data_IF_133940274150
#
_entry.id   IF_133940274150
#
_cell.length_a   1.000
_cell.length_b   1.000
_cell.length_c   1.000
_cell.angle_alpha   90.00
_cell.angle_beta   90.00
_cell.angle_gamma   90.00
#
_symmetry.space_group_name_H-M   'P 1'
#
loop_
_entity.id
_entity.type
_entity.pdbx_description
1 polymer ?
#
# COMPACT_ATOMS: atom_id res chain seq x y z
N UNK A 1 32.40 -7.41 -12.52
CA UNK A 1 32.25 -9.30 -11.96
C UNK A 1 32.64 -9.08 -10.71
N UNK A 2 31.42 -8.87 -10.02
CA UNK A 2 31.46 -8.86 -8.46
C UNK A 2 30.10 -9.83 -8.46
N UNK A 3 30.17 -10.66 -7.75
CA UNK A 3 28.92 -11.48 -7.45
C UNK A 3 27.59 -11.08 -6.22
N UNK A 4 26.63 -11.49 -6.75
CA UNK A 4 25.16 -10.73 -5.96
C UNK A 4 25.35 -12.36 -4.64
N UNK A 5 25.28 -12.02 -3.50
CA UNK A 5 25.26 -13.19 -2.82
C UNK A 5 24.11 -13.09 -2.03
N UNK A 6 22.96 -14.12 -2.07
CA UNK A 6 21.50 -14.10 -1.57
C UNK A 6 21.33 -14.10 -0.15
N UNK A 7 21.07 -13.15 0.32
CA UNK A 7 20.67 -13.06 1.77
C UNK A 7 18.83 -13.64 2.33
N UNK A 8 19.21 -14.92 2.32
CA UNK A 8 17.61 -15.65 3.08
C UNK A 8 17.87 -15.25 4.24
N UNK A 9 16.81 -15.32 5.19
CA UNK A 9 15.77 -15.25 6.32
C UNK A 9 16.38 -16.05 7.25
N UNK A 10 16.19 -16.26 8.58
CA UNK A 10 15.81 -16.36 9.53
C UNK A 10 14.95 -15.90 10.23
N UNK A 11 13.53 -16.05 10.68
CA UNK A 11 12.61 -15.72 11.74
C UNK A 11 12.49 -17.06 13.08
N UNK A 12 13.24 -17.02 13.45
CA UNK A 12 13.33 -18.37 14.74
C UNK A 12 12.43 -17.74 16.11
N UNK A 13 11.26 -17.86 16.14
CA UNK A 13 10.43 -17.70 17.47
C UNK A 13 10.50 -18.51 18.68
N UNK A 14 10.58 -17.79 19.56
CA UNK A 14 11.05 -18.35 21.51
C UNK A 14 9.80 -18.31 21.79
N UNK A 15 9.08 -19.72 22.39
CA UNK A 15 7.94 -19.95 23.50
C UNK A 15 8.49 -20.15 23.99
N UNK A 16 8.84 -19.17 25.38
CA UNK A 16 9.36 -19.46 26.86
C UNK A 16 8.06 -19.70 27.60
N UNK A 17 7.63 -20.93 28.52
CA UNK A 17 6.53 -21.20 29.50
C UNK A 17 6.85 -20.31 30.56
N UNK A 18 6.00 -20.26 31.38
CA UNK A 18 5.81 -19.74 32.82
C UNK A 18 5.80 -20.79 33.77
N UNK A 19 6.36 -20.84 34.64
CA UNK A 19 6.04 -21.72 35.75
C UNK A 19 5.64 -20.72 37.04
N UNK A 20 4.54 -20.87 37.55
CA UNK A 20 4.01 -20.49 38.87
C UNK A 20 5.30 -20.75 40.43
N UNK A 21 5.54 -20.19 40.88
CA UNK A 21 5.32 -20.42 42.43
C UNK A 21 5.62 -19.28 43.10
N UNK A 22 4.60 -19.47 44.65
CA UNK A 22 4.16 -18.64 45.38
C UNK A 22 5.00 -18.34 46.21
N UNK A 23 4.48 -17.26 47.26
CA UNK A 23 5.39 -16.89 48.40
C UNK A 23 4.34 -15.45 48.95
N UNK A 24 4.50 -16.10 50.33
CA UNK A 24 3.23 -14.92 51.01
C UNK A 24 4.52 -13.87 52.04
N UNK A 25 3.50 -12.80 51.95
CA UNK A 25 3.36 -12.19 53.27
C UNK A 25 4.59 -11.38 54.02
N UNK A 26 4.53 -10.14 54.11
CA UNK A 26 4.74 -9.56 55.50
C UNK A 26 4.53 -7.79 55.38
N UNK A 27 3.51 -7.85 56.36
CA UNK A 27 3.57 -6.35 56.35
C UNK A 27 4.19 -5.60 57.61
N UNK A 28 4.70 -4.47 57.16
CA UNK A 28 4.81 -3.50 58.08
C UNK A 28 4.73 -2.19 57.80
N UNK A 29 4.44 -1.21 57.69
CA UNK A 29 4.71 0.62 58.98
C UNK A 29 4.89 1.34 57.97
N UNK A 30 4.18 2.58 58.31
CA UNK A 30 3.88 3.64 57.50
C UNK A 30 5.64 4.55 57.86
N UNK A 31 6.16 5.31 56.88
CA UNK A 31 6.49 6.79 57.41
C UNK A 31 6.58 7.26 56.06
N UNK A 32 5.75 8.56 56.68
CA UNK A 32 5.56 9.89 56.09
C UNK A 32 7.12 10.16 55.66
N UNK A 33 7.04 10.56 53.91
CA UNK A 33 7.94 11.89 53.92
C UNK A 33 7.46 12.96 52.43
N UNK A 34 7.25 13.57 52.41
CA UNK A 34 7.69 14.52 51.55
C UNK A 34 7.60 14.34 50.12
N UNK A 35 6.99 15.10 49.54
CA UNK A 35 6.79 15.26 47.62
C UNK A 35 7.98 15.32 47.61
N UNK A 36 8.38 14.40 46.21
CA UNK A 36 9.30 14.58 45.02
C UNK A 36 8.26 13.84 44.08
N UNK A 37 8.29 14.86 43.10
CA UNK A 37 7.19 14.21 41.86
C UNK A 37 8.31 13.58 41.05
N UNK A 38 8.58 12.40 41.48
CA UNK A 38 9.17 11.36 40.37
C UNK A 38 8.47 11.32 39.09
N UNK A 39 9.44 12.35 37.97
CA UNK A 39 9.06 12.02 36.72
C UNK A 39 10.10 10.31 36.22
N UNK A 40 8.49 10.31 36.29
CA UNK A 40 8.62 8.54 35.37
C UNK A 40 9.32 8.51 33.87
N UNK A 41 10.97 8.29 34.05
CA UNK A 41 11.06 8.61 33.09
C UNK A 41 10.85 6.81 31.99
N UNK A 42 10.22 7.27 30.63
CA UNK A 42 9.92 6.66 30.28
C UNK A 42 11.21 5.78 29.59
N UNK A 43 11.20 4.64 29.40
CA UNK A 43 12.00 3.54 28.62
C UNK A 43 12.22 4.83 27.07
N UNK A 44 13.35 4.91 26.70
CA UNK A 44 13.95 5.33 25.65
C UNK A 44 13.72 4.44 24.47
N UNK A 45 13.11 3.04 24.29
CA UNK A 45 13.34 2.46 23.63
C UNK A 45 12.16 1.84 22.71
N UNK A 46 10.93 2.81 22.78
CA UNK A 46 9.21 2.05 22.59
C UNK A 46 9.10 3.23 21.32
N UNK A 47 10.41 4.80 21.21
CA UNK A 47 9.96 5.49 19.86
C UNK A 47 10.95 5.47 18.70
N UNK A 48 10.27 5.41 17.42
CA UNK A 48 11.20 5.63 16.45
C UNK A 48 10.19 6.71 15.48
N UNK A 49 11.49 7.23 14.57
CA UNK A 49 11.52 8.46 13.36
C UNK A 49 11.09 7.20 12.02
N UNK A 50 10.05 7.52 11.22
CA UNK A 50 10.38 7.50 10.22
C UNK A 50 9.99 8.76 9.17
N UNK A 51 10.94 8.93 8.27
CA UNK A 51 10.83 10.60 7.60
C UNK A 51 10.67 9.74 5.83
N UNK A 52 9.05 10.00 5.26
CA UNK A 52 9.12 9.88 3.72
C UNK A 52 9.41 11.03 3.14
N UNK A 53 10.67 11.18 2.60
CA UNK A 53 11.14 12.85 1.52
C UNK A 53 10.21 12.96 0.22
N UNK A 54 9.34 11.09 0.28
CA UNK A 54 8.71 11.87 -1.52
C UNK A 54 7.27 12.58 -0.72
N UNK A 55 6.92 11.89 0.30
CA UNK A 55 5.48 12.75 1.24
C UNK A 55 6.04 14.24 1.94
N UNK A 56 7.12 14.38 1.94
CA UNK A 56 7.82 15.60 2.91
C UNK A 56 7.42 15.58 4.02
N UNK A 57 7.45 14.38 4.63
CA UNK A 57 6.66 14.02 6.18
C UNK A 57 7.75 13.69 6.73
N UNK A 58 7.31 13.73 8.61
CA UNK A 58 8.29 12.92 9.41
C UNK A 58 6.90 12.28 10.23
N UNK A 59 7.17 11.04 10.84
CA UNK A 59 6.12 10.26 11.80
C UNK A 59 6.99 10.23 12.90
N UNK A 60 6.77 10.06 13.87
CA UNK A 60 6.73 9.83 15.35
C UNK A 60 6.18 8.61 15.50
N UNK A 61 6.79 7.82 15.68
CA UNK A 61 6.09 6.07 16.17
C UNK A 61 5.97 6.16 17.62
N UNK A 62 5.53 5.09 18.39
CA UNK A 62 5.40 4.67 19.53
C UNK A 62 5.15 3.33 19.90
N UNK A 63 5.58 2.19 19.26
CA UNK A 63 5.55 0.75 19.45
C UNK A 63 4.63 0.54 18.17
N UNK A 64 5.15 0.98 17.03
CA UNK A 64 4.77 1.00 15.94
C UNK A 64 3.23 1.80 15.54
N UNK A 65 2.81 2.69 16.47
CA UNK A 65 1.75 3.49 16.41
C UNK A 65 2.29 4.88 16.10
N UNK A 66 2.03 5.33 15.18
CA UNK A 66 1.99 7.05 14.43
C UNK A 66 1.35 7.55 15.55
N UNK A 67 2.48 8.16 16.22
CA UNK A 67 1.73 9.29 17.33
C UNK A 67 1.54 10.77 17.47
N UNK A 68 2.53 11.40 16.43
CA UNK A 68 2.74 12.43 15.18
C UNK A 68 3.27 12.09 14.10
N UNK A 69 2.67 13.48 12.83
CA UNK A 69 2.67 13.73 12.24
C UNK A 69 2.76 15.19 11.47
N UNK A 70 4.26 15.39 11.07
CA UNK A 70 5.10 16.68 10.72
C UNK A 70 4.98 16.89 9.02
N UNK A 71 4.74 17.80 8.50
CA UNK A 71 5.39 18.17 7.40
C UNK A 71 7.09 18.43 7.72
N UNK A 72 7.67 18.42 6.45
CA UNK A 72 8.92 18.48 6.61
C UNK A 72 9.69 19.50 5.10
N UNK A 73 10.30 20.42 5.50
CA UNK A 73 11.88 20.67 4.24
C UNK A 73 12.92 19.89 3.98
N UNK A 74 13.10 19.01 2.89
CA UNK A 74 13.77 18.09 2.81
C UNK A 74 14.73 18.73 1.95
N UNK A 75 15.96 18.08 1.72
CA UNK A 75 17.35 18.30 1.07
C UNK A 75 16.62 18.77 -0.59
N UNK A 76 17.24 19.65 -1.02
CA UNK A 76 17.09 20.07 -2.78
C UNK A 76 17.60 18.61 -4.08
N UNK A 77 16.98 18.70 -5.12
CA UNK A 77 17.53 17.27 -5.77
C UNK A 77 18.84 17.28 -5.89
N UNK A 78 19.60 18.76 -6.00
CA UNK A 78 20.90 18.79 -6.16
C UNK A 78 22.31 18.01 -4.80
N UNK A 79 21.19 18.24 -3.70
CA UNK A 79 21.75 17.68 -2.56
C UNK A 79 21.00 16.93 -1.82
N UNK A 80 19.97 16.28 -2.00
CA UNK A 80 19.29 14.70 -1.51
C UNK A 80 19.60 14.69 0.19
N UNK A 81 18.67 14.48 0.69
CA UNK A 81 18.42 13.97 2.09
C UNK A 81 18.65 12.73 1.77
N UNK A 82 19.74 12.53 2.15
CA UNK A 82 20.14 10.52 2.76
C UNK A 82 19.50 9.84 2.93
N UNK A 83 18.90 8.37 1.86
CA UNK A 83 17.74 7.72 2.75
C UNK A 83 18.89 6.52 3.01
N UNK A 84 17.91 5.88 4.23
CA UNK A 84 18.91 5.12 4.90
C UNK A 84 18.06 4.53 6.16
N UNK A 85 18.84 4.27 7.58
CA UNK A 85 18.76 3.51 8.51
C UNK A 85 19.79 4.94 9.73
N UNK A 86 19.09 5.43 10.64
CA UNK A 86 20.04 6.39 11.35
C UNK A 86 19.20 6.17 12.78
N UNK A 87 20.54 7.50 14.10
CA UNK A 87 19.77 7.46 15.24
C UNK A 87 20.20 8.66 15.33
N UNK A 88 19.38 9.85 16.24
CA UNK A 88 19.70 10.82 16.73
C UNK A 88 21.35 10.68 17.74
N UNK A 89 22.18 11.93 17.00
CA UNK A 89 23.29 11.16 17.73
C UNK A 89 23.70 12.48 18.72
N UNK A 90 23.24 13.61 18.47
CA UNK A 90 23.35 14.75 19.23
C UNK A 90 22.01 15.35 19.42
N UNK A 91 21.51 16.13 20.41
CA UNK A 91 20.57 16.89 20.36
C UNK A 91 21.35 18.46 21.12
N UNK A 92 21.05 19.45 20.15
CA UNK A 92 21.41 20.89 21.23
C UNK A 92 20.30 21.89 21.39
N UNK A 93 19.92 23.05 22.29
CA UNK A 93 19.90 23.65 22.49
C UNK A 93 20.19 25.21 21.83
N UNK A 94 18.87 25.99 21.30
CA UNK A 94 20.15 26.93 20.54
C UNK A 94 21.24 27.17 20.01
N UNK A 95 21.45 26.35 18.83
CA UNK A 95 22.52 26.53 18.33
C UNK A 95 22.72 27.50 17.69
N UNK A 96 24.50 27.37 17.11
CA UNK A 96 24.90 28.13 16.16
C UNK A 96 25.02 28.08 14.82
N UNK A 97 24.55 28.55 13.89
CA UNK A 97 24.74 27.83 12.50
C UNK A 97 26.47 28.55 12.40
N UNK A 98 27.14 27.92 11.17
CA UNK A 98 28.10 27.89 10.78
C UNK A 98 28.20 27.44 9.47
N UNK A 99 28.32 28.30 8.56
CA UNK A 99 27.95 28.63 7.14
C UNK A 99 29.54 27.68 6.58
N UNK A 100 29.01 26.47 5.94
CA UNK A 100 29.48 25.09 5.58
C UNK A 100 30.67 25.79 4.13
N UNK A 101 30.19 26.84 3.84
CA UNK A 101 31.51 27.43 2.48
C UNK A 101 32.40 28.09 2.98
N UNK A 102 32.04 28.86 4.13
CA UNK A 102 32.83 29.84 5.39
C UNK A 102 32.74 29.96 6.67
N UNK A 103 33.88 28.23 7.33
CA UNK A 103 33.70 28.42 8.45
C UNK A 103 33.76 29.35 9.40
N UNK A 104 34.09 30.67 9.11
CA UNK A 104 34.45 31.79 9.67
C UNK A 104 33.41 32.93 10.22
N UNK A 105 32.50 32.74 9.17
CA UNK A 105 30.94 33.13 9.32
C UNK A 105 30.33 31.78 10.07
N UNK A 106 29.40 32.87 11.17
CA UNK A 106 28.94 32.33 12.02
C UNK A 106 27.32 32.80 12.63
N UNK A 107 26.23 32.30 12.67
CA UNK A 107 25.00 33.18 13.14
C UNK A 107 24.41 32.51 14.72
N UNK A 108 24.72 33.54 15.89
CA UNK A 108 24.22 32.69 17.08
C UNK A 108 22.86 32.40 16.81
N UNK A 109 22.21 31.74 17.72
CA UNK A 109 21.07 31.25 18.43
C UNK A 109 19.67 32.46 18.50
N UNK A 110 19.33 32.72 17.96
CA UNK A 110 17.98 33.63 17.57
C UNK A 110 17.12 33.85 16.01
N UNK A 111 16.51 34.77 15.90
CA UNK A 111 15.78 34.74 14.79
C UNK A 111 16.05 34.74 13.50
N UNK A 112 17.64 35.35 13.01
CA UNK A 112 18.55 35.27 12.11
C UNK A 112 18.89 33.54 12.03
N UNK A 113 18.62 32.85 12.87
CA UNK A 113 19.76 31.41 12.56
C UNK A 113 18.57 31.08 11.58
N UNK A 114 19.50 30.08 10.64
CA UNK A 114 18.51 29.27 9.97
C UNK A 114 18.42 27.88 10.29
N UNK A 115 18.86 27.57 11.62
CA UNK A 115 18.65 26.20 12.03
C UNK A 115 16.72 25.93 13.15
N UNK A 116 17.15 27.54 13.49
CA UNK A 116 16.09 27.76 14.78
C UNK A 116 16.51 27.57 16.10
N UNK A 117 15.75 27.24 16.86
CA UNK A 117 16.42 26.95 18.67
C UNK A 117 16.42 25.56 18.33
N UNK A 118 16.77 24.61 17.62
CA UNK A 118 16.81 22.80 18.03
C UNK A 118 17.47 22.41 17.01
N UNK A 119 18.76 21.64 17.04
CA UNK A 119 19.14 20.39 16.26
C UNK A 119 19.11 19.37 17.15
N UNK A 120 19.57 18.47 16.10
CA UNK A 120 19.42 16.80 16.33
C UNK A 120 19.97 16.37 15.04
N UNK A 121 21.29 15.93 15.27
CA UNK A 121 22.44 15.20 14.48
C UNK A 121 21.57 13.93 14.09
N UNK A 122 21.97 13.36 12.97
CA UNK A 122 21.43 11.77 12.59
C UNK A 122 22.72 10.93 11.75
N UNK A 123 23.57 12.26 10.71
CA UNK A 123 24.62 11.22 10.21
C UNK A 123 25.54 12.82 9.49
N UNK A 124 26.79 13.13 10.37
CA UNK A 124 27.71 13.73 9.66
C UNK A 124 27.37 15.08 9.65
N UNK A 125 26.89 16.06 8.76
CA UNK A 125 26.41 17.43 9.23
C UNK A 125 25.02 17.46 8.85
N UNK A 126 24.22 16.37 8.37
CA UNK A 126 22.65 16.66 7.88
C UNK A 126 22.54 15.93 9.71
N UNK A 127 21.31 16.94 10.02
CA UNK A 127 20.26 16.95 11.28
C UNK A 127 18.69 17.54 11.13
N UNK A 128 17.69 17.10 11.84
CA UNK A 128 16.44 17.43 11.59
C UNK A 128 16.65 18.81 12.56
N UNK A 129 16.14 19.95 12.14
CA UNK A 129 16.15 21.41 13.14
C UNK A 129 15.30 22.30 12.54
N UNK A 130 14.98 23.24 12.95
CA UNK A 130 13.83 24.51 13.00
C UNK A 130 14.39 25.06 11.86
N UNK A 131 13.46 26.41 11.67
CA UNK A 131 13.87 27.28 10.88
C UNK A 131 13.30 28.60 10.71
N UNK A 132 14.14 30.02 10.33
CA UNK A 132 13.69 30.99 10.02
C UNK A 132 12.93 31.57 8.78
N UNK A 133 12.80 29.87 8.12
CA UNK A 133 11.82 30.00 7.09
C UNK A 133 11.10 29.15 7.01
N UNK A 134 9.83 29.37 7.72
CA UNK A 134 8.65 28.49 7.57
C UNK A 134 8.41 27.95 6.21
N UNK A 135 7.79 29.05 5.00
CA UNK A 135 7.62 28.77 4.15
C UNK A 135 8.31 27.66 3.07
N UNK A 136 9.57 27.64 3.69
CA UNK A 136 10.37 26.22 2.72
C UNK A 136 9.62 24.78 3.03
N UNK A 137 8.77 24.83 4.53
CA UNK A 137 7.95 23.55 4.45
C UNK A 137 7.59 22.86 3.48
N UNK A 138 7.60 21.60 3.51
CA UNK A 138 6.83 21.37 2.26
C UNK A 138 7.84 21.52 1.20
N UNK A 139 8.68 22.01 0.65
CA UNK A 139 9.75 21.98 -0.47
C UNK A 139 10.81 21.61 -0.10
N UNK A 140 11.37 21.14 -1.04
CA UNK A 140 12.66 20.58 -1.35
C UNK A 140 14.04 21.91 -1.57
N UNK A 141 14.70 22.51 -0.63
CA UNK A 141 14.31 23.44 -0.70
C UNK A 141 16.82 23.41 0.57
N UNK A 142 16.63 22.56 0.98
CA UNK A 142 17.66 21.79 2.00
C UNK A 142 19.36 21.74 1.51
N UNK A 143 20.24 21.91 2.00
CA UNK A 143 21.09 21.19 1.25
C UNK A 143 21.48 19.92 2.23
N UNK A 144 20.47 19.26 2.18
CA UNK A 144 19.80 17.61 3.13
C UNK A 144 19.48 17.31 3.91
N UNK A 145 19.97 18.70 5.00
CA UNK A 145 18.85 18.10 6.16
C UNK A 145 17.49 18.81 6.29
N UNK A 146 16.86 18.33 7.35
CA UNK A 146 15.30 18.01 7.28
C UNK A 146 14.76 19.14 8.22
N UNK A 147 14.38 20.33 7.13
CA UNK A 147 13.81 21.27 8.18
C UNK A 147 12.41 21.31 8.64
N UNK A 148 11.92 21.62 9.53
CA UNK A 148 10.92 21.57 10.70
C UNK A 148 10.26 22.74 10.68
N UNK A 149 8.93 23.29 11.28
CA UNK A 149 8.44 24.41 11.77
C UNK A 149 9.05 24.70 13.38
N UNK A 150 9.25 26.19 14.06
CA UNK A 150 10.06 26.18 15.04
C UNK A 150 9.31 25.30 15.74
N UNK A 151 7.47 25.36 16.17
CA UNK A 151 7.17 24.32 17.53
C UNK A 151 6.77 23.44 17.31
N UNK A 152 6.69 22.85 15.83
CA UNK A 152 7.38 21.43 15.34
C UNK A 152 8.40 20.54 15.93
N UNK A 153 9.67 20.94 15.84
CA UNK A 153 10.88 20.77 16.09
C UNK A 153 11.07 20.67 18.12
N UNK A 154 10.40 21.79 17.97
CA UNK A 154 10.40 21.55 19.82
C UNK A 154 9.65 20.47 20.50
N UNK A 155 8.52 20.61 19.65
CA UNK A 155 7.75 19.47 20.27
C UNK A 155 8.60 18.39 19.94
N UNK A 156 9.09 17.69 18.85
CA UNK A 156 9.71 16.33 18.51
C UNK A 156 10.98 16.44 19.35
N UNK A 157 11.82 17.29 19.45
CA UNK A 157 12.99 17.50 20.64
C UNK A 157 12.54 16.97 21.73
N UNK A 158 11.60 17.03 22.16
CA UNK A 158 11.15 16.81 24.14
C UNK A 158 10.58 15.41 23.96
N UNK A 159 10.37 15.11 22.76
CA UNK A 159 9.74 13.37 22.63
C UNK A 159 10.64 12.78 22.05
N UNK A 160 12.11 12.51 21.96
CA UNK A 160 12.75 11.64 21.06
C UNK A 160 14.25 12.34 22.22
N UNK A 161 14.89 10.36 21.91
CA UNK A 161 16.16 10.92 22.86
C UNK A 161 17.90 10.78 21.94
N UNK A 162 18.63 11.05 22.70
CA UNK A 162 20.15 10.42 22.07
C UNK A 162 19.71 8.85 21.62
N UNK A 163 19.91 8.35 20.30
CA UNK A 163 20.12 6.86 20.42
C UNK A 163 18.25 6.33 19.33
N UNK A 164 17.45 7.71 19.63
CA UNK A 164 15.94 7.47 19.04
C UNK A 164 16.24 6.86 17.23
N UNK A 165 15.98 5.48 16.92
CA UNK A 165 16.30 5.01 15.95
C UNK A 165 14.96 5.93 14.71
N UNK A 166 15.76 6.54 13.21
CA UNK A 166 15.52 7.36 12.36
C UNK A 166 15.68 6.31 10.99
N UNK A 167 14.31 5.79 10.48
CA UNK A 167 14.26 5.67 8.95
C UNK A 167 14.37 6.58 7.94
N UNK A 168 14.93 6.60 7.01
CA UNK A 168 14.32 7.80 5.75
C UNK A 168 14.34 6.94 4.70
N UNK A 169 13.10 7.14 3.88
CA UNK A 169 12.93 6.36 2.64
C UNK A 169 12.51 7.62 1.89
N UNK A 170 12.30 6.96 0.59
CA UNK A 170 11.82 8.10 -0.32
C UNK A 170 10.44 6.83 -1.12
N UNK A 171 9.52 6.92 -0.61
CA UNK A 171 8.61 6.28 -1.12
C UNK A 171 7.36 6.91 -1.43
N UNK A 172 6.93 6.78 -3.04
CA UNK A 172 5.95 7.99 -3.60
C UNK A 172 4.40 7.42 -3.30
N UNK A 173 3.95 6.06 -3.37
CA UNK A 173 3.15 5.34 -3.04
C UNK A 173 3.73 5.04 -1.52
N UNK A 174 2.08 5.58 -0.60
CA UNK A 174 2.18 4.99 0.64
C UNK A 174 0.29 4.64 0.73
N UNK A 175 0.16 3.10 1.44
CA UNK A 175 -0.76 3.07 0.92
C UNK A 175 -1.36 2.44 3.33
N UNK A 176 -2.27 3.19 3.52
CA UNK A 176 -2.53 2.50 4.95
C UNK A 176 -3.86 2.61 5.35
N UNK A 177 -3.97 1.77 6.30
CA UNK A 177 -5.19 1.80 6.65
C UNK A 177 -5.61 2.57 7.95
N UNK A 178 -6.91 3.56 7.81
CA UNK A 178 -7.42 4.11 9.01
C UNK A 178 -8.03 3.05 9.74
N UNK A 179 -8.85 4.71 10.79
CA UNK A 179 -9.15 3.59 11.83
C UNK A 179 -10.40 2.96 12.03
N UNK A 180 -11.21 3.24 10.78
CA UNK A 180 -12.60 2.85 10.41
C UNK A 180 -12.37 1.33 9.37
N UNK A 181 -10.96 1.20 9.72
CA UNK A 181 -11.22 0.10 8.30
C UNK A 181 -10.91 0.27 7.15
N UNK A 182 -10.91 1.75 6.87
CA UNK A 182 -10.86 1.97 5.31
C UNK A 182 -9.39 2.29 4.43
N UNK A 183 -9.04 1.38 3.71
CA UNK A 183 -7.56 1.76 2.80
C UNK A 183 -7.77 2.54 2.55
N UNK A 184 -6.49 3.11 2.30
CA UNK A 184 -6.07 5.03 1.91
C UNK A 184 -5.21 4.80 0.84
N UNK A 185 -4.77 5.23 0.29
CA UNK A 185 -3.48 5.38 -0.60
C UNK A 185 -3.52 7.09 -1.23
N UNK A 186 -1.99 7.09 -1.46
CA UNK A 186 -1.66 8.36 -1.73
C UNK A 186 -0.36 8.34 -2.52
N UNK A 187 -0.67 9.13 -3.53
CA UNK A 187 0.50 9.24 -4.50
C UNK A 187 1.35 10.75 -4.45
N UNK A 188 2.36 10.86 -4.58
CA UNK A 188 3.49 11.50 -4.41
C UNK A 188 4.03 12.32 -5.57
N UNK A 189 4.34 13.60 -5.68
CA UNK A 189 5.03 13.76 -6.37
C UNK A 189 6.58 13.48 -6.18
N UNK A 190 7.34 12.86 -7.91
CA UNK A 190 9.01 12.73 -7.78
C UNK A 190 9.36 14.04 -7.62
N UNK A 191 9.88 14.33 -6.36
CA UNK A 191 10.27 15.99 -6.24
C UNK A 191 12.08 15.22 -6.85
N UNK A 192 12.75 14.19 -6.35
CA UNK A 192 13.72 13.65 -7.08
C UNK A 192 14.11 13.07 -8.49
N UNK A 193 13.21 13.16 -9.05
CA UNK A 193 12.89 12.49 -10.43
C UNK A 193 13.50 10.88 -10.38
N UNK A 194 13.43 10.30 -9.26
CA UNK A 194 14.14 8.35 -8.94
C UNK A 194 13.16 7.53 -9.21
N UNK A 195 11.81 8.22 -9.00
CA UNK A 195 10.92 6.69 -8.68
C UNK A 195 9.70 6.98 -10.10
N UNK A 196 9.34 6.38 -11.07
CA UNK A 196 8.86 6.51 -11.77
C UNK A 196 7.92 5.39 -11.27
N UNK A 197 6.18 5.40 -11.31
CA UNK A 197 5.68 4.60 -11.05
C UNK A 197 4.37 4.38 -12.00
N UNK A 198 4.32 2.81 -12.29
CA UNK A 198 3.76 2.05 -12.87
C UNK A 198 2.11 1.58 -12.29
N UNK A 199 0.70 1.69 -13.29
CA UNK A 199 -0.59 0.94 -12.79
C UNK A 199 -0.25 -0.37 -11.60
N UNK A 200 0.89 -1.43 -12.36
CA UNK A 200 1.09 -2.61 -11.83
C UNK A 200 1.70 -2.66 -10.36
N UNK A 201 2.73 -1.56 -10.25
CA UNK A 201 3.06 -1.18 -8.87
C UNK A 201 2.07 -0.82 -7.61
N UNK A 202 1.32 0.37 -8.46
CA UNK A 202 0.50 0.88 -7.19
C UNK A 202 -0.81 -0.10 -6.96
N UNK A 203 -1.45 -1.16 -7.98
CA UNK A 203 -1.91 -2.45 -7.77
C UNK A 203 -1.06 -3.52 -7.13
N UNK A 204 -0.02 -3.93 -6.92
CA UNK A 204 0.52 -4.46 -6.00
C UNK A 204 0.63 -4.34 -4.69
N UNK A 205 0.85 -3.14 -4.34
CA UNK A 205 0.56 -2.23 -3.07
C UNK A 205 -0.98 -2.30 -2.20
N UNK A 206 -1.85 -2.25 -2.68
CA UNK A 206 -3.30 -2.40 -3.24
C UNK A 206 -3.44 -3.84 -2.85
N UNK A 207 -3.10 -4.95 -3.56
CA UNK A 207 -3.15 -6.35 -3.48
C UNK A 207 -2.71 -6.49 -1.93
N UNK A 208 -1.59 -6.01 -1.47
CA UNK A 208 -1.18 -6.47 -0.19
C UNK A 208 -2.22 -6.03 0.76
N UNK A 209 -3.10 -5.27 0.65
CA UNK A 209 -3.80 -4.65 1.45
C UNK A 209 -5.18 -5.39 1.52
N UNK A 210 -5.52 -5.85 0.26
CA UNK A 210 -6.42 -7.34 -0.27
C UNK A 210 -7.84 -6.06 -0.81
N UNK A 211 -7.45 -4.79 -1.99
CA UNK A 211 -8.20 -4.18 -2.46
C UNK A 211 -7.76 -3.89 -3.52
N UNK A 212 -7.24 -4.20 -4.15
CA UNK A 212 -6.51 -4.46 -5.67
C UNK A 212 -7.46 -4.37 -6.71
N UNK A 213 -8.61 -5.41 -6.24
CA UNK A 213 -9.82 -5.45 -7.32
C UNK A 213 -11.31 -4.34 -7.40
N UNK A 214 -10.95 -3.32 -6.43
CA UNK A 214 -11.67 -2.25 -6.30
C UNK A 214 -11.78 -1.40 -5.94
N UNK A 215 -10.32 -1.36 -7.43
CA UNK A 215 -9.63 0.28 -7.74
C UNK A 215 -9.40 0.15 -8.92
N UNK A 216 -10.38 0.96 -9.77
CA UNK A 216 -9.59 0.80 -11.90
C UNK A 216 -8.15 0.99 -11.95
N UNK A 217 -7.82 0.68 -13.04
CA UNK A 217 -6.25 1.01 -13.57
C UNK A 217 -6.70 2.70 -14.15
N UNK A 218 -7.47 2.55 -14.92
CA UNK A 218 -7.72 4.53 -15.39
C UNK A 218 -7.45 5.25 -13.89
N UNK A 219 -8.34 5.01 -13.10
CA UNK A 219 -8.09 5.45 -12.09
C UNK A 219 -6.68 5.98 -10.98
N UNK A 220 -6.18 4.45 -11.16
CA UNK A 220 -4.75 4.19 -10.79
C UNK A 220 -3.86 5.31 -11.29
N UNK A 221 -3.83 5.64 -12.65
CA UNK A 221 -3.13 5.93 -13.96
C UNK A 221 -3.37 7.81 -13.63
N UNK A 222 -4.59 7.89 -13.62
CA UNK A 222 -4.85 9.30 -13.67
C UNK A 222 -4.40 9.62 -11.77
N UNK A 223 -4.32 9.60 -11.11
CA UNK A 223 -3.62 9.41 -9.91
C UNK A 223 -2.05 9.74 -9.73
N UNK A 224 -1.75 8.46 -10.52
CA UNK A 224 0.22 8.44 -10.88
C UNK A 224 0.13 9.76 -11.26
N UNK A 225 -0.86 10.67 -12.55
CA UNK A 225 -0.27 11.91 -13.12
C UNK A 225 -0.99 12.73 -12.49
N UNK A 226 -1.46 12.93 -11.52
CA UNK A 226 -1.82 14.11 -10.20
C UNK A 226 -0.78 14.09 -9.52
N UNK A 227 -0.20 12.87 -9.14
CA UNK A 227 0.50 12.80 -8.00
C UNK A 227 0.54 14.27 -6.90
N UNK A 228 -0.86 14.38 -6.34
CA UNK A 228 -1.47 15.58 -5.51
C UNK A 228 -0.78 15.32 -4.34
N UNK A 229 -0.89 14.15 -3.57
CA UNK A 229 -0.35 13.60 -2.25
C UNK A 229 -1.52 13.87 -1.55
N UNK A 230 -3.09 14.06 -2.52
CA UNK A 230 -4.15 13.60 -1.62
C UNK A 230 -4.94 12.31 -1.24
N UNK A 231 -5.47 12.05 -0.50
CA UNK A 231 -5.51 10.69 0.04
C UNK A 231 -7.31 10.20 -1.04
N UNK A 232 -6.96 8.71 -1.66
CA UNK A 232 -7.73 8.47 -1.92
C UNK A 232 -8.41 6.52 -1.56
N UNK A 233 -9.40 7.11 -1.43
CA UNK A 233 -10.23 5.47 -0.40
C UNK A 233 -10.80 4.84 -1.13
N UNK A 234 -10.31 3.65 -1.13
CA UNK A 234 -10.52 2.22 -1.92
C UNK A 234 -11.81 1.47 -0.87
N UNK A 235 -11.85 1.12 0.07
CA UNK A 235 -12.64 0.37 0.14
C UNK A 235 -11.87 -0.17 1.95
N UNK A 236 -12.85 -1.17 2.55
CA UNK A 236 -12.67 -1.32 3.88
C UNK A 236 -12.49 -2.69 3.50
N UNK A 237 -11.39 -3.59 4.28
CA UNK A 237 -10.49 -4.24 4.13
C UNK A 237 -10.49 -4.91 5.64
N UNK A 238 -11.26 -6.80 6.31
CA UNK A 238 -11.17 -7.50 6.98
C UNK A 238 -10.14 -8.66 6.90
N UNK A 239 -9.29 -9.03 7.67
CA UNK A 239 -9.29 -10.62 8.18
C UNK A 239 -10.39 -11.32 7.32
N UNK A 240 -10.74 -12.53 6.72
CA UNK A 240 -11.35 -13.49 6.28
C UNK A 240 -11.11 -14.68 6.96
N UNK A 241 -12.20 -15.36 7.39
CA UNK A 241 -11.96 -16.97 8.02
C UNK A 241 -13.18 -17.67 8.08
N UNK A 242 -13.40 -19.14 7.55
CA UNK A 242 -13.95 -19.97 7.22
C UNK A 242 -13.87 -21.37 8.11
N UNK A 243 -14.50 -21.36 8.98
CA UNK A 243 -14.60 -22.45 10.37
C UNK A 243 -13.28 -22.37 11.42
N UNK A 244 -12.44 -20.83 11.25
CA UNK A 244 -11.37 -20.79 11.76
C UNK A 244 -10.69 -20.38 11.45
N UNK A 245 -10.16 -21.30 9.68
CA UNK A 245 -9.27 -21.38 8.87
C UNK A 245 -8.88 -20.13 8.52
N UNK A 246 -7.97 -19.31 8.65
CA UNK A 246 -7.83 -17.84 8.05
C UNK A 246 -7.53 -17.72 6.39
N UNK A 247 -7.91 -17.04 5.35
CA UNK A 247 -7.93 -17.05 3.60
C UNK A 247 -7.20 -16.21 3.48
N UNK A 248 -6.10 -16.04 2.10
CA UNK A 248 -5.81 -15.24 1.93
C UNK A 248 -6.01 -13.60 1.30
N UNK A 249 -7.52 -14.04 0.82
CA UNK A 249 -8.53 -12.91 0.73
C UNK A 249 -8.65 -12.65 1.92
N UNK A 250 -9.54 -11.12 1.05
CA UNK A 250 -10.30 -10.53 2.60
C UNK A 250 -11.78 -10.26 2.16
N UNK A 251 -12.36 -10.21 3.59
CA UNK A 251 -13.70 -9.36 3.03
C UNK A 251 -13.57 -7.92 2.74
N UNK A 252 -14.41 -7.84 1.84
CA UNK A 252 -14.49 -5.94 1.81
C UNK A 252 -15.23 -5.71 1.27
N UNK A 253 -15.47 -4.36 2.34
CA UNK A 253 -17.08 -3.69 2.32
C UNK A 253 -16.45 -2.30 1.20
N UNK A 254 -17.38 -2.12 0.29
CA UNK A 254 -17.56 -1.16 -0.68
C UNK A 254 -18.73 -0.47 -0.47
N UNK A 255 -18.95 0.61 -0.53
CA UNK A 255 -20.69 1.04 0.05
C UNK A 255 -21.63 0.12 0.77
N UNK A 256 -22.83 0.02 0.44
CA UNK A 256 -23.42 -0.71 0.85
C UNK A 256 -23.35 -2.39 1.57
N UNK A 257 -21.92 -2.99 0.05
CA UNK A 257 -21.77 -4.11 -0.20
C UNK A 257 -20.86 -4.67 0.33
N UNK A 258 -20.75 -5.65 0.96
CA UNK A 258 -19.64 -6.95 1.22
C UNK A 258 -19.42 -7.81 0.58
N UNK A 259 -17.98 -7.74 0.19
CA UNK A 259 -17.47 -8.73 -0.77
C UNK A 259 -16.89 -9.98 -0.47
N UNK A 260 -16.89 -11.27 -0.58
CA UNK A 260 -16.57 -12.06 -0.05
C UNK A 260 -15.68 -13.16 -1.33
N UNK A 261 -14.51 -13.59 -1.04
CA UNK A 261 -14.36 -14.41 -2.39
C UNK A 261 -14.27 -15.63 -2.59
N UNK A 262 -15.39 -15.85 -3.56
CA UNK A 262 -16.27 -17.30 -3.34
C UNK A 262 -15.51 -18.00 -3.37
N UNK A 263 -14.72 -18.28 -4.54
CA UNK A 263 -13.47 -19.28 -4.50
C UNK A 263 -12.53 -19.77 -3.47
N UNK A 264 -12.02 -18.49 -2.97
CA UNK A 264 -11.12 -19.24 -1.64
C UNK A 264 -12.41 -19.64 -0.46
N UNK A 265 -13.35 -19.25 -0.90
CA UNK A 265 -13.95 -19.50 0.32
C UNK A 265 -14.76 -21.19 -0.08
N UNK A 266 -14.80 -21.24 -1.23
CA UNK A 266 -15.34 -22.57 -1.51
C UNK A 266 -13.86 -23.81 -1.30
N UNK A 267 -13.22 -23.43 -1.37
CA UNK A 267 -11.42 -23.85 -1.41
C UNK A 267 -11.48 -24.43 0.56
N UNK A 268 -11.68 -23.38 0.67
CA UNK A 268 -11.97 -23.85 2.16
C UNK A 268 -12.95 -24.70 2.37
N UNK A 269 -13.61 -24.53 2.32
CA UNK A 269 -15.13 -25.49 2.14
C UNK A 269 -15.12 -27.15 1.80
N UNK A 270 -14.00 -27.23 0.81
CA UNK A 270 -13.97 -28.15 -0.06
C UNK A 270 -14.81 -28.51 -0.89
N UNK A 271 -15.72 -27.80 -1.45
CA UNK A 271 -16.85 -27.99 -2.50
C UNK A 271 -16.54 -26.89 -3.53
N UNK A 272 -17.40 -28.12 -4.49
CA UNK A 272 -16.99 -26.97 -6.06
C UNK A 272 -17.71 -25.79 -6.42
N UNK A 273 -17.27 -25.11 -7.02
CA UNK A 273 -17.92 -23.76 -7.20
C UNK A 273 -17.41 -23.45 -9.12
N UNK A 274 -18.93 -23.12 -9.43
CA UNK A 274 -18.78 -22.56 -11.23
C UNK A 274 -19.02 -21.26 -11.53
N UNK A 275 -19.31 -20.78 -12.51
CA UNK A 275 -19.49 -19.58 -12.69
C UNK A 275 -20.35 -19.39 -13.78
N UNK A 276 -21.58 -19.00 -14.10
CA UNK A 276 -22.24 -19.03 -15.56
C UNK A 276 -22.12 -17.63 -15.75
N UNK A 277 -21.24 -16.98 -16.63
CA UNK A 277 -21.00 -15.54 -16.99
C UNK A 277 -21.69 -14.72 -17.71
N UNK A 278 -23.40 -15.49 -18.11
CA UNK A 278 -23.95 -14.56 -19.05
C UNK A 278 -25.22 -14.12 -17.94
N UNK A 279 -24.84 -15.62 -17.05
CA UNK A 279 -26.20 -15.02 -16.37
C UNK A 279 -25.78 -14.20 -14.39
N UNK A 280 -24.71 -14.38 -14.72
CA UNK A 280 -23.84 -13.61 -13.88
C UNK A 280 -24.01 -14.25 -12.06
N UNK A 281 -24.14 -15.93 -12.65
CA UNK A 281 -24.29 -16.87 -11.44
C UNK A 281 -23.32 -17.78 -10.94
N UNK A 282 -22.88 -17.35 -9.70
CA UNK A 282 -22.16 -18.87 -9.01
C UNK A 282 -22.66 -19.81 -8.30
N UNK A 283 -22.34 -20.87 -8.98
CA UNK A 283 -23.21 -22.25 -8.85
C UNK A 283 -22.26 -22.86 -7.96
N UNK A 284 -22.88 -23.38 -6.84
CA UNK A 284 -21.91 -24.55 -5.77
C UNK A 284 -22.57 -25.66 -5.35
N UNK A 285 -21.75 -26.44 -4.73
CA UNK A 285 -23.11 -28.04 -4.69
C UNK A 285 -23.39 -27.52 -3.72
N UNK A 286 -24.20 -26.70 -3.21
CA UNK A 286 -24.88 -26.35 -1.95
C UNK A 286 -26.15 -25.19 -2.20
N UNK A 287 -25.33 -24.72 -3.45
CA UNK A 287 -26.56 -23.63 -3.63
C UNK A 287 -26.23 -22.99 -4.82
N UNK A 288 -27.33 -21.78 -5.01
CA UNK A 288 -26.59 -20.81 -5.96
C UNK A 288 -26.56 -19.56 -5.85
N UNK A 289 -25.80 -18.27 -6.25
CA UNK A 289 -26.06 -17.02 -5.89
C UNK A 289 -25.63 -15.79 -7.14
N UNK A 290 -26.05 -14.65 -6.82
CA UNK A 290 -25.85 -13.52 -7.96
C UNK A 290 -23.80 -13.61 -7.65
N UNK A 291 -23.42 -13.86 -8.40
CA UNK A 291 -21.87 -13.26 -8.48
C UNK A 291 -21.16 -11.93 -8.97
N UNK A 292 -20.24 -11.50 -8.44
CA UNK A 292 -19.66 -10.42 -9.29
C UNK A 292 -18.30 -10.47 -9.55
N UNK A 293 -18.12 -10.14 -10.83
CA UNK A 293 -16.72 -10.24 -11.20
C UNK A 293 -16.14 -8.56 -11.30
N UNK A 294 -14.63 -8.64 -10.24
CA UNK A 294 -13.90 -7.45 -10.37
C UNK A 294 -12.40 -8.02 -10.71
N UNK A 295 -11.97 -7.19 -11.85
CA UNK A 295 -10.82 -7.75 -12.22
C UNK A 295 -10.83 -9.49 -12.26
N UNK A 296 -9.77 -10.10 -12.01
CA UNK A 296 -10.21 -11.29 -12.45
C UNK A 296 -10.65 -11.91 -10.87
N UNK A 297 -10.95 -11.11 -10.07
CA UNK A 297 -11.29 -12.24 -9.17
C UNK A 297 -13.16 -12.66 -9.06
N UNK A 298 -13.67 -13.73 -8.69
CA UNK A 298 -15.39 -13.68 -8.28
C UNK A 298 -15.42 -13.45 -6.91
N UNK A 299 -16.46 -12.57 -6.60
CA UNK A 299 -16.88 -12.56 -5.20
C UNK A 299 -18.75 -12.79 -5.14
N UNK A 300 -19.03 -13.25 -4.32
CA UNK A 300 -20.60 -13.09 -3.70
C UNK A 300 -20.29 -11.89 -2.43
N UNK A 301 -21.97 -11.25 -2.58
CA UNK A 301 -22.14 -11.17 -2.03
C UNK A 301 -22.66 -11.22 -0.27
N UNK A 302 -21.92 -10.59 0.81
CA UNK A 302 -22.07 -11.28 2.01
C UNK A 302 -23.53 -12.11 2.60
N UNK A 303 -24.44 -11.10 1.97
CA UNK A 303 -26.16 -11.74 2.50
C UNK A 303 -26.32 -13.19 1.33
N UNK A 304 -25.94 -13.36 0.50
CA UNK A 304 -25.86 -14.08 -0.17
C UNK A 304 -24.92 -15.78 0.23
N UNK A 305 -24.10 -15.42 0.97
CA UNK A 305 -23.72 -16.38 1.27
C UNK A 305 -23.89 -17.57 1.77
N UNK A 306 -24.99 -17.38 2.41
CA UNK A 306 -26.11 -18.49 3.29
C UNK A 306 -26.64 -19.46 2.05
N UNK A 307 -26.93 -18.74 1.04
CA UNK A 307 -27.53 -19.28 0.13
C UNK A 307 -26.53 -20.14 -0.97
N UNK A 308 -25.50 -19.58 -1.01
CA UNK A 308 -24.35 -20.31 -1.99
C UNK A 308 -23.43 -21.39 -1.31
N UNK A 309 -23.01 -20.90 -0.19
CA UNK A 309 -22.30 -21.42 0.97
C UNK A 309 -23.05 -22.48 2.00
N UNK A 310 -23.86 -22.35 2.68
CA UNK A 310 -24.44 -22.84 3.87
C UNK A 310 -23.64 -22.17 4.78
N UNK A 311 -23.29 -20.87 4.92
CA UNK A 311 -22.52 -20.34 5.95
C UNK A 311 -22.89 -18.72 6.50
N UNK A 312 -22.93 -18.98 7.50
CA UNK A 312 -23.47 -17.51 8.73
C UNK A 312 -21.67 -16.93 8.90
N UNK A 313 -22.24 -15.83 9.05
CA UNK A 313 -21.32 -14.77 10.06
C UNK A 313 -20.82 -13.40 9.76
N UNK A 314 -19.94 -12.84 10.28
CA UNK A 314 -19.89 -11.05 10.18
C UNK A 314 -18.29 -10.94 10.88
N UNK A 315 -18.38 -9.43 11.23
CA UNK A 315 -17.37 -9.04 11.68
C UNK A 315 -17.19 -8.92 13.12
N UNK A 316 -16.45 -9.86 13.61
CA UNK A 316 -16.23 -9.69 15.05
C UNK A 316 -15.75 -8.67 16.25
N UNK A 317 -15.27 -8.99 17.25
CA UNK A 317 -14.84 -7.84 18.30
C UNK A 317 -13.29 -7.59 17.85
N UNK A 318 -12.61 -8.59 17.51
CA UNK A 318 -11.32 -8.40 17.07
C UNK A 318 -11.17 -8.04 15.37
N UNK A 319 -12.00 -7.53 14.84
CA UNK A 319 -11.92 -7.06 13.48
C UNK A 319 -11.50 -7.86 12.54
N UNK A 320 -12.44 -9.58 12.36
CA UNK A 320 -12.08 -10.17 11.58
C UNK A 320 -13.36 -10.60 11.08
N UNK A 321 -13.50 -10.78 10.14
CA UNK A 321 -14.54 -11.21 9.09
C UNK A 321 -14.66 -13.06 9.28
N UNK A 322 -15.92 -13.49 10.41
CA UNK A 322 -15.67 -15.19 10.58
C UNK A 322 -17.10 -15.61 9.77
N UNK A 323 -16.42 -16.43 9.33
CA UNK A 323 -17.89 -17.63 8.56
C UNK A 323 -17.72 -19.03 9.01
N UNK A 324 -19.11 -19.43 9.51
CA UNK A 324 -19.21 -20.60 10.34
C UNK A 324 -20.03 -21.03 9.72
N UNK A 325 -19.84 -22.66 8.68
CA UNK A 325 -20.72 -23.98 8.53
C UNK A 325 -21.97 -23.40 9.35
N UNK A 326 -23.44 -23.76 8.73
CA UNK A 326 -24.65 -23.81 9.13
C UNK A 326 -25.09 -24.82 9.47
N UNK A 327 -24.53 -26.11 8.58
CA UNK A 327 -25.00 -27.86 8.04
C UNK A 327 -23.59 -28.39 8.93
N UNK A 328 -23.87 -29.39 9.83
CA UNK A 328 -23.54 -30.54 10.26
C UNK A 328 -22.84 -31.24 9.35
N UNK A 329 -23.10 -31.48 7.99
CA UNK A 329 -22.86 -32.34 7.08
C UNK A 329 -22.66 -31.81 5.57
N UNK A 330 -21.23 -30.94 5.68
CA UNK A 330 -20.37 -31.17 4.19
C UNK A 330 -20.04 -32.12 3.81
N UNK A 331 -21.77 -33.18 3.15
CA UNK A 331 -21.09 -34.46 2.42
C UNK A 331 -20.10 -34.52 1.05
N UNK A 332 -18.99 -34.59 1.30
CA UNK A 332 -17.95 -35.01 0.11
C UNK A 332 -18.62 -35.72 -0.99
N UNK A 333 -18.62 -34.50 -2.14
CA UNK A 333 -18.45 -35.25 -2.88
C UNK A 333 -18.14 -36.20 -3.85
N UNK A 334 -18.84 -37.70 -3.93
CA UNK A 334 -18.57 -38.85 -4.37
C UNK A 334 -19.04 -38.86 -5.81
N UNK A 335 -17.99 -39.35 -6.41
CA UNK A 335 -17.87 -40.15 -7.61
C UNK A 335 -17.39 -41.37 -8.30
N UNK A 336 -18.19 -42.23 -8.97
CA UNK A 336 -18.16 -43.40 -8.52
C UNK A 336 -17.51 -43.85 -7.33
N UNK A 337 -18.03 -43.57 -6.25
CA UNK A 337 -17.79 -44.17 -4.79
C UNK A 337 -16.20 -43.81 -4.46
N UNK A 338 -15.44 -42.65 -5.13
CA UNK A 338 -14.60 -42.25 -4.80
C UNK A 338 -14.47 -40.95 -4.47
N UNK A 339 -13.79 -40.11 -3.59
CA UNK A 339 -13.98 -38.76 -3.19
C UNK A 339 -13.13 -37.98 -4.15
N UNK A 340 -13.66 -37.02 -4.91
CA UNK A 340 -13.42 -36.06 -5.93
C UNK A 340 -12.39 -34.91 -4.97
N UNK A 341 -11.43 -34.73 -5.72
CA UNK A 341 -10.67 -34.09 -5.67
C UNK A 341 -11.07 -32.50 -6.02
N UNK A 342 -11.69 -31.62 -4.92
CA UNK A 342 -12.02 -30.27 -4.92
C UNK A 342 -11.26 -29.07 -5.97
N UNK A 343 -9.20 -29.58 -5.60
CA UNK A 343 -8.75 -28.47 -6.28
C UNK A 343 -8.86 -29.33 -7.35
N UNK A 344 -8.67 -30.12 -8.15
CA UNK A 344 -8.29 -30.81 -9.49
C UNK A 344 -9.58 -30.03 -10.22
N UNK A 345 -10.80 -30.00 -9.55
CA UNK A 345 -11.56 -29.42 -10.54
C UNK A 345 -11.43 -27.87 -10.76
N UNK A 346 -11.10 -27.12 -9.86
CA UNK A 346 -11.13 -25.49 -9.74
C UNK A 346 -9.66 -25.20 -10.48
N UNK A 347 -8.72 -25.79 -10.70
CA UNK A 347 -7.34 -26.18 -11.65
C UNK A 347 -7.48 -26.34 -12.98
N UNK A 348 -8.50 -27.63 -12.93
CA UNK A 348 -8.97 -27.66 -14.42
C UNK A 348 -9.87 -26.25 -15.01
N UNK A 349 -10.96 -26.06 -14.24
CA UNK A 349 -11.91 -24.60 -14.76
C UNK A 349 -10.91 -23.52 -14.49
N UNK A 350 -9.96 -23.36 -13.83
CA UNK A 350 -9.10 -21.93 -14.14
C UNK A 350 -8.21 -21.90 -15.69
N UNK A 351 -7.74 -23.32 -15.56
CA UNK A 351 -6.99 -23.44 -17.08
C UNK A 351 -7.91 -23.12 -18.11
N UNK A 352 -9.12 -24.23 -17.68
CA UNK A 352 -10.32 -23.69 -19.01
C UNK A 352 -10.63 -22.14 -19.29
N UNK A 353 -10.90 -21.36 -18.33
CA UNK A 353 -11.21 -19.93 -18.11
C UNK A 353 -10.15 -19.31 -18.66
N UNK A 354 -8.28 -19.12 -18.68
CA UNK A 354 -7.34 -18.88 -19.15
C UNK A 354 -7.67 -19.22 -20.71
N UNK A 355 -7.56 -20.52 -20.77
CA UNK A 355 -7.87 -20.99 -21.98
C UNK A 355 -8.78 -20.23 -22.84
N UNK A 356 -9.74 -19.73 -22.53
CA UNK A 356 -10.92 -19.28 -23.23
C UNK A 356 -11.02 -17.38 -23.27
N UNK A 357 -10.14 -16.79 -22.22
CA UNK A 357 -9.49 -15.92 -22.48
C UNK A 357 -8.29 -15.33 -22.99
N UNK A 358 -7.42 -16.37 -23.64
CA UNK A 358 -6.62 -16.48 -24.48
C UNK A 358 -6.95 -16.64 -25.62
N UNK A 359 -8.01 -17.56 -26.44
CA UNK A 359 -9.09 -17.59 -27.20
C UNK A 359 -9.84 -16.44 -28.19
N UNK A 360 -10.01 -15.72 -26.95
CA UNK A 360 -11.22 -14.38 -26.94
C UNK A 360 -9.98 -13.38 -27.66
N UNK A 361 -9.05 -13.47 -26.91
CA UNK A 361 -7.75 -11.88 -26.97
C UNK A 361 -7.38 -12.45 -28.59
N UNK A 362 -7.35 -14.15 -28.54
CA UNK A 362 -6.45 -14.21 -30.61
C UNK A 362 -7.85 -13.86 -30.90
N UNK A 363 -8.77 -13.60 -31.20
CA UNK A 363 -9.76 -13.67 -32.02
C UNK A 363 -9.88 -11.94 -32.36
N UNK A 364 -10.06 -11.15 -30.86
CA UNK A 364 -9.83 -10.16 -30.94
C UNK A 364 -8.63 -8.77 -32.44
N UNK A 365 -7.09 -10.00 -31.63
CA UNK A 365 -5.86 -9.38 -32.45
C UNK A 365 -6.42 -9.92 -33.89
N UNK A 366 -7.09 -11.56 -34.26
CA UNK A 366 -7.47 -11.38 -35.82
C UNK A 366 -8.09 -10.44 -36.27
N UNK A 367 -9.37 -10.28 -35.67
CA UNK A 367 -10.20 -9.05 -35.69
C UNK A 367 -9.59 -7.81 -36.31
N UNK A 368 -8.42 -7.37 -35.40
CA UNK A 368 -7.70 -6.17 -35.20
C UNK A 368 -6.87 -6.09 -36.52
N UNK A 369 -6.26 -7.30 -37.08
CA UNK A 369 -5.71 -7.52 -38.20
C UNK A 369 -6.05 -7.55 -39.62
N UNK A 370 -7.87 -8.23 -39.67
CA UNK A 370 -8.56 -7.94 -40.55
C UNK A 370 -8.62 -6.28 -41.00
N UNK A 371 -9.27 -5.43 -39.80
CA UNK A 371 -9.21 -3.93 -40.01
C UNK A 371 -8.57 -3.28 -40.36
N UNK A 372 -7.11 -3.72 -39.88
CA UNK A 372 -6.03 -3.51 -40.79
C UNK A 372 -5.87 -3.45 -41.76
N UNK A 373 -5.77 -4.52 -42.66
CA UNK A 373 -5.73 -4.70 -43.93
C UNK A 373 -6.91 -4.52 -44.92
N UNK A 374 -8.43 -4.02 -44.27
CA UNK A 374 -9.06 -3.50 -45.24
C UNK A 374 -8.75 -2.18 -45.26
N UNK A 375 -7.89 -1.42 -44.12
CA UNK A 375 -7.54 0.18 -44.23
C UNK A 375 -6.82 0.20 -45.38
N UNK A 376 -5.75 -0.95 -44.98
CA UNK A 376 -4.75 -0.64 -46.40
C UNK A 376 -4.92 -0.94 -48.08
N UNK A 377 -5.84 -1.87 -48.17
CA UNK A 377 -6.50 -1.43 -49.34
C UNK A 377 -7.45 -1.06 -50.00
N UNK A 378 -8.21 -0.38 -48.62
CA UNK A 378 -8.91 0.76 -49.20
C UNK A 378 -8.00 2.07 -49.24
N UNK A 379 -6.72 2.23 -49.13
CA UNK A 379 -5.97 3.16 -49.14
C UNK A 379 -5.35 2.88 -50.31
N UNK A 380 -4.93 1.60 -50.57
CA UNK A 380 -4.64 1.37 -51.79
C UNK A 380 -5.53 1.45 -53.26
N UNK A 381 -6.71 1.58 -53.04
CA UNK A 381 -7.99 1.98 -54.41
C UNK A 381 -8.21 3.17 -53.96
N UNK A 382 -7.70 4.24 -53.00
CA UNK A 382 -8.19 5.68 -53.38
C UNK A 382 -6.99 6.30 -53.92
N UNK A 383 -5.93 5.31 -53.62
CA UNK A 383 -4.56 5.70 -54.51
C UNK A 383 -4.47 5.73 -55.70
N UNK A 384 -4.88 4.87 -56.69
CA UNK A 384 -5.17 4.06 -57.79
C UNK A 384 -6.20 4.85 -58.35
N UNK A 385 -7.14 5.11 -57.63
CA UNK A 385 -8.38 6.15 -58.17
C UNK A 385 -7.94 7.71 -58.45
N UNK A 386 -6.55 7.98 -58.19
CA UNK A 386 -6.26 9.27 -57.93
C UNK A 386 -5.08 9.49 -59.61
N UNK A 387 -4.75 8.25 -59.63
CA UNK A 387 -3.83 8.11 -60.57
C UNK A 387 -4.47 8.09 -61.77
N UNK A 388 -5.37 7.69 -62.01
CA UNK A 388 -6.11 7.92 -63.47
C UNK A 388 -7.08 8.75 -63.60
N UNK A 389 -7.29 9.75 -62.70
CA UNK A 389 -7.68 11.04 -62.90
C UNK A 389 -6.82 12.28 -63.03
N UNK A 390 -5.61 12.07 -63.12
CA UNK A 390 -4.05 12.52 -63.63
C UNK A 390 -3.79 12.41 -64.74
N UNK A 391 -4.19 11.06 -65.72
CA UNK A 391 -3.84 11.27 -67.03
C UNK A 391 -4.86 11.15 -67.70
N UNK A 392 -5.94 11.22 -67.17
CA UNK A 392 -7.07 11.64 -68.16
C UNK A 392 -7.07 13.20 -68.30
N UNK A 393 -6.65 14.11 -67.24
CA UNK A 393 -6.57 15.51 -67.44
C UNK A 393 -5.25 16.09 -68.37
N UNK A 394 -4.49 15.23 -68.41
CA UNK A 394 -3.15 16.04 -69.29
C UNK A 394 -3.34 15.34 -70.79
N UNK A 395 -4.61 14.68 -71.02
CA UNK A 395 -4.94 14.12 -72.75
C UNK A 395 -5.63 15.11 -73.41
N UNK A 396 -5.70 16.85 -72.76
CA UNK A 396 -6.93 17.36 -72.95
C UNK A 396 -6.25 18.54 -73.12
N UNK A 397 -4.50 18.76 -73.09
CA UNK A 397 -4.34 19.82 -73.39
C UNK A 397 -3.21 19.94 -74.59
N UNK A 398 -3.28 18.50 -75.28
CA UNK A 398 -2.33 19.11 -76.31
C UNK A 398 -3.39 18.70 -77.50
N UNK A 399 -4.54 19.23 -77.84
CA UNK A 399 -5.71 19.53 -79.34
C UNK A 399 -5.70 21.04 -78.97
N UNK A 400 -5.12 21.68 -79.30
CA UNK A 400 -5.46 22.94 -79.59
C UNK A 400 -4.25 23.89 -80.48
#
# INVERSE_FOLDING_TARGET
MFERKHWKRLCAGVLGALLMTGGAVSMAECAENTGETATVEKPAGERKIVINLAARSLALLEKDKKIRLYPIGPGKESTPTPVGYYSIRSKDINPTWIDPSDPEFSIPSGEANPLGYRWMEFYGNYGIHGTNKPESIGHYVSNGCIRMKEQDVEALFDLVEIGTPIEITYNRIVVEKIDDGTIVYYIYPDGYDRQSLTVEEVSNWLAGYGVKDFESDASIEQKIKDADGQPTFVAKAYPLTVNGQKLKGKAVIKGDVTYLPAAEIAQALKISLGWKPTEEILVSSLGEAVGIKKKETLYCNADDAAALFKVDGGINKQGVYALKSTSQAIVPLVQDGKPVDPSASVEVQARQVEMNAQQEAARELEKAEAREEARKEAARKSAGSKNENVTKTEKVVVSR
#
